data_IF_928955670548
#
_entry.id   IF_928955670548
#
_cell.length_a   1.000
_cell.length_b   1.000
_cell.length_c   1.000
_cell.angle_alpha   90.00
_cell.angle_beta   90.00
_cell.angle_gamma   90.00
#
_symmetry.space_group_name_H-M   'P 1'
#
loop_
_entity.id
_entity.type
_entity.pdbx_description
1 polymer ?
#
# COMPACT_ATOMS: atom_id res chain seq x y z
N UNK A 1 20.50 26.49 25.61
CA UNK A 1 21.46 25.72 24.43
C UNK A 1 20.32 24.47 24.27
N UNK A 2 20.99 23.68 25.56
CA UNK A 2 20.60 22.28 25.40
C UNK A 2 19.20 21.66 25.12
N UNK A 3 18.27 22.74 25.46
CA UNK A 3 16.72 21.96 25.31
C UNK A 3 16.25 21.64 24.26
N UNK A 4 17.51 22.76 22.85
CA UNK A 4 16.26 23.16 21.58
C UNK A 4 17.03 21.86 20.50
N UNK A 5 18.08 21.41 21.09
CA UNK A 5 19.01 20.31 20.24
C UNK A 5 18.13 19.06 20.82
N UNK A 6 17.44 18.87 22.18
CA UNK A 6 17.24 17.63 22.53
C UNK A 6 15.40 17.86 22.12
N UNK A 7 14.63 18.99 21.45
CA UNK A 7 13.66 18.80 21.04
C UNK A 7 13.62 18.51 19.43
N UNK A 8 15.02 19.22 18.85
CA UNK A 8 15.09 18.93 17.42
C UNK A 8 15.21 17.11 17.34
N UNK A 9 16.20 16.62 18.78
CA UNK A 9 16.35 15.15 18.34
C UNK A 9 15.11 14.34 18.46
N UNK A 10 13.81 14.72 19.64
CA UNK A 10 13.03 14.06 20.23
C UNK A 10 12.07 13.99 18.67
N UNK A 11 11.88 15.32 18.16
CA UNK A 11 11.01 15.86 16.45
C UNK A 11 11.63 14.75 15.51
N UNK A 12 13.07 14.34 15.46
CA UNK A 12 13.55 13.46 14.04
C UNK A 12 12.85 11.99 14.61
N UNK A 13 12.53 11.52 15.79
CA UNK A 13 12.48 10.11 16.68
C UNK A 13 11.25 10.25 15.85
N UNK A 14 10.32 10.98 16.27
CA UNK A 14 9.23 11.20 16.03
C UNK A 14 8.90 10.83 14.87
N UNK A 15 9.26 11.75 13.81
CA UNK A 15 9.16 11.83 12.34
C UNK A 15 9.39 10.11 11.92
N UNK A 16 9.95 9.65 12.23
CA UNK A 16 11.15 8.49 11.44
C UNK A 16 10.04 7.17 12.19
N UNK A 17 9.69 7.32 13.34
CA UNK A 17 8.68 6.03 13.54
C UNK A 17 7.15 6.30 12.92
N UNK A 18 6.87 7.31 12.89
CA UNK A 18 5.87 7.89 12.01
C UNK A 18 6.08 7.35 10.64
N UNK A 19 7.05 7.60 9.66
CA UNK A 19 7.33 7.10 8.51
C UNK A 19 7.26 5.40 8.53
N UNK A 20 8.12 4.70 9.61
CA UNK A 20 8.08 3.23 9.68
C UNK A 20 6.67 2.33 9.95
N UNK A 21 6.00 3.43 10.54
CA UNK A 21 4.64 3.14 11.03
C UNK A 21 3.27 3.43 9.42
N UNK A 22 3.72 4.28 8.89
CA UNK A 22 3.50 4.33 7.47
C UNK A 22 4.03 3.34 6.27
N UNK A 23 5.08 2.87 6.66
CA UNK A 23 5.22 2.01 6.08
C UNK A 23 5.31 0.67 5.60
N UNK A 24 4.46 0.32 7.08
CA UNK A 24 4.36 -0.49 7.40
C UNK A 24 2.78 -0.76 7.13
N UNK A 25 2.15 0.47 7.49
CA UNK A 25 0.41 0.20 6.79
C UNK A 25 -0.24 0.16 5.84
N UNK A 26 0.72 0.78 4.69
CA UNK A 26 0.82 0.70 3.26
C UNK A 26 1.04 -0.39 3.04
N UNK A 27 2.08 -1.36 3.52
CA UNK A 27 2.53 -2.61 2.93
C UNK A 27 0.62 -3.88 3.57
N UNK A 28 0.47 -3.72 4.49
CA UNK A 28 -0.48 -4.08 5.25
C UNK A 28 -1.72 -4.45 4.27
N UNK A 29 -1.88 -3.01 4.14
CA UNK A 29 -3.03 -2.37 3.27
C UNK A 29 -3.04 -3.11 1.70
N UNK A 30 -2.29 -3.03 1.84
CA UNK A 30 -1.69 -3.83 -0.07
C UNK A 30 -2.29 -5.04 0.30
N UNK A 31 -1.52 -5.56 0.85
CA UNK A 31 -1.99 -7.12 0.84
C UNK A 31 -3.23 -7.49 1.11
N UNK A 32 -3.71 -6.94 2.24
CA UNK A 32 -5.12 -7.33 2.48
C UNK A 32 -6.06 -6.98 1.12
N UNK A 33 -5.93 -5.82 -0.02
CA UNK A 33 -6.20 -5.84 -0.71
C UNK A 33 -6.50 -6.30 -1.62
N UNK A 34 -5.15 -6.79 -2.01
CA UNK A 34 -4.76 -8.07 -2.78
C UNK A 34 -5.22 -9.42 -2.87
N UNK A 35 -5.30 -9.88 -1.44
CA UNK A 35 -5.90 -11.27 -1.24
C UNK A 35 -7.42 -10.85 -0.94
N UNK A 36 -8.44 -9.78 -0.69
CA UNK A 36 -9.55 -9.40 -0.60
C UNK A 36 -10.42 -9.38 -1.73
N UNK A 37 -9.99 -8.39 -2.35
CA UNK A 37 -10.55 -7.97 -3.91
C UNK A 37 -10.04 -8.50 -5.17
N UNK A 38 -10.56 -9.87 -5.40
CA UNK A 38 -9.63 -10.57 -6.56
C UNK A 38 -10.44 -9.54 -8.11
N UNK A 39 -11.36 -9.43 -8.45
CA UNK A 39 -11.61 -8.47 -9.24
C UNK A 39 -10.68 -7.07 -9.57
N UNK A 40 -10.97 -6.51 -8.39
CA UNK A 40 -9.77 -5.02 -8.59
C UNK A 40 -8.50 -5.36 -8.57
N UNK A 41 -8.19 -6.71 -7.98
CA UNK A 41 -6.26 -6.78 -8.29
C UNK A 41 -6.50 -7.23 -9.80
N UNK A 42 -6.87 -7.99 -10.78
CA UNK A 42 -7.28 -8.38 -11.96
C UNK A 42 -7.26 -7.07 -12.75
N UNK A 43 -8.63 -5.94 -12.52
CA UNK A 43 -8.57 -5.14 -13.64
C UNK A 43 -7.31 -4.06 -13.37
N UNK A 44 -6.56 -4.07 -12.02
CA UNK A 44 -6.30 -2.31 -12.00
C UNK A 44 -4.66 -3.10 -12.85
N UNK A 45 -4.24 -1.96 -13.55
CA UNK A 45 -3.16 -2.29 -14.53
C UNK A 45 -1.74 -1.18 -13.73
N UNK A 46 -0.98 -2.07 -13.44
CA UNK A 46 0.34 -1.09 -12.72
C UNK A 46 1.30 -1.21 -14.02
N UNK A 47 2.01 0.10 -14.08
CA UNK A 47 2.64 0.69 -14.62
C UNK A 47 4.05 -0.15 -15.29
N UNK A 48 4.78 -0.87 -14.45
CA UNK A 48 5.83 -1.40 -14.03
C UNK A 48 5.89 -2.94 -13.87
N UNK A 49 5.02 -3.55 -12.93
CA UNK A 49 4.72 -4.40 -12.64
C UNK A 49 3.58 -5.03 -12.39
N UNK A 50 3.49 -6.59 -11.85
CA UNK A 50 2.29 -7.48 -11.90
C UNK A 50 1.91 -7.99 -10.18
N UNK A 51 1.01 -8.07 -9.71
CA UNK A 51 1.66 -8.84 -8.67
C UNK A 51 1.11 -10.50 -8.93
N UNK A 52 2.53 -10.30 -7.84
CA UNK A 52 2.78 -12.32 -7.95
C UNK A 52 2.07 -12.86 -6.69
N UNK A 53 0.99 -13.27 -6.33
CA UNK A 53 0.73 -14.07 -5.36
C UNK A 53 1.00 -15.68 -5.41
N UNK A 54 1.25 -16.28 -4.89
CA UNK A 54 1.53 -17.59 -4.24
C UNK A 54 0.54 -17.99 -2.85
N UNK A 55 0.59 -19.49 -3.12
CA UNK A 55 -0.36 -19.98 -2.26
C UNK A 55 0.38 -20.33 -0.72
N UNK A 56 1.75 -20.66 -0.76
CA UNK A 56 3.03 -20.34 0.15
C UNK A 56 3.63 -19.45 0.07
N UNK A 57 4.80 -19.22 0.63
CA UNK A 57 5.67 -18.33 0.98
C UNK A 57 6.84 -18.81 -0.14
N UNK A 58 7.34 -18.14 -1.41
CA UNK A 58 8.60 -18.73 -2.15
C UNK A 58 9.53 -17.52 -1.51
N UNK A 59 10.76 -17.50 -2.04
CA UNK A 59 11.76 -17.03 -1.77
C UNK A 59 12.39 -16.70 -2.76
N UNK A 60 12.19 -15.41 -3.22
CA UNK A 60 12.87 -14.35 -4.10
C UNK A 60 14.03 -13.15 -3.79
N UNK A 61 14.66 -12.69 -4.69
CA UNK A 61 15.57 -11.81 -4.20
C UNK A 61 14.55 -9.93 -4.69
N UNK A 62 14.42 -9.37 -3.77
CA UNK A 62 14.08 -7.84 -4.02
C UNK A 62 14.71 -6.68 -4.68
N UNK A 63 14.71 -6.34 -5.85
CA UNK A 63 15.62 -5.80 -6.74
C UNK A 63 15.77 -4.27 -6.12
N UNK A 64 14.48 -3.43 -4.74
CA UNK A 64 14.79 -2.57 -4.61
C UNK A 64 15.20 -2.27 -3.30
N UNK A 65 15.39 -3.83 -2.48
CA UNK A 65 16.46 -3.60 -1.05
C UNK A 65 17.32 -4.31 -1.05
N UNK A 66 17.53 -5.53 -1.91
CA UNK A 66 18.72 -6.24 -2.43
C UNK A 66 18.74 -7.09 -1.02
N UNK A 67 17.55 -7.60 -0.88
CA UNK A 67 17.35 -8.99 0.27
C UNK A 67 16.84 -9.93 -0.37
N UNK A 68 17.30 -10.60 -0.14
CA UNK A 68 16.37 -12.39 0.21
C UNK A 68 14.94 -12.12 0.96
N UNK A 69 13.78 -12.32 0.51
CA UNK A 69 12.57 -12.68 1.31
C UNK A 69 12.01 -13.90 1.55
N UNK A 70 10.75 -14.45 2.01
CA UNK A 70 10.71 -15.70 2.02
C UNK A 70 8.94 -14.88 2.16
N UNK A 71 8.18 -14.95 1.19
CA UNK A 71 6.57 -14.29 0.82
C UNK A 71 6.02 -14.85 0.48
N UNK A 72 4.86 -14.77 0.63
CA UNK A 72 3.25 -15.05 -0.44
C UNK A 72 3.08 -14.04 -1.09
N UNK A 73 3.43 -12.78 -1.50
CA UNK A 73 3.16 -11.93 -2.06
C UNK A 73 4.59 -11.07 -2.73
N UNK A 74 4.38 -11.25 -4.18
CA UNK A 74 5.72 -10.32 -4.88
C UNK A 74 5.40 -9.04 -6.00
N UNK A 75 5.75 -8.38 -5.99
CA UNK A 75 5.61 -7.69 -7.39
C UNK A 75 6.23 -8.16 -8.64
N UNK A 76 6.32 -8.88 -9.24
CA UNK A 76 7.13 -9.21 -10.73
C UNK A 76 7.24 -8.14 -11.65
N UNK A 77 8.69 -7.63 -12.25
CA UNK A 77 8.71 -6.48 -12.92
C UNK A 77 8.33 -6.79 -14.10
N UNK A 78 7.52 -5.96 -15.28
CA UNK A 78 7.18 -6.28 -16.75
C UNK A 78 8.38 -5.93 -17.28
N UNK A 79 8.81 -7.18 -18.34
CA UNK A 79 10.07 -6.64 -19.10
C UNK A 79 8.97 -6.46 -20.41
N UNK A 80 9.54 -4.80 -20.47
CA UNK A 80 9.18 -4.05 -21.58
C UNK A 80 9.45 -4.82 -23.22
N UNK A 81 10.64 -5.77 -22.84
CA UNK A 81 10.99 -6.25 -24.38
C UNK A 81 10.39 -7.26 -24.71
N UNK A 82 9.98 -7.94 -24.16
CA UNK A 82 9.45 -9.76 -24.05
C UNK A 82 7.96 -10.29 -23.26
N UNK A 83 6.99 -9.31 -24.38
CA UNK A 83 5.67 -10.05 -24.42
C UNK A 83 5.65 -11.05 -25.44
N UNK A 84 6.50 -11.86 -25.99
CA UNK A 84 7.05 -12.35 -26.90
C UNK A 84 7.92 -13.74 -25.95
N UNK A 85 7.73 -14.62 -25.81
CA UNK A 85 8.17 -15.95 -24.88
C UNK A 85 8.83 -16.36 -25.02
N UNK A 86 9.96 -15.93 -24.83
CA UNK A 86 11.37 -17.40 -25.42
C UNK A 86 13.01 -16.97 -24.94
N UNK A 87 12.75 -16.15 -23.70
CA UNK A 87 14.55 -16.40 -22.90
C UNK A 87 14.19 -16.02 -21.79
N UNK A 88 14.96 -17.06 -20.75
CA UNK A 88 14.80 -17.30 -19.36
C UNK A 88 15.57 -16.06 -18.58
N UNK A 89 14.92 -14.38 -19.25
CA UNK A 89 15.74 -13.20 -18.46
C UNK A 89 14.84 -13.58 -17.02
N UNK A 90 15.82 -13.59 -15.82
CA UNK A 90 16.25 -13.79 -15.05
C UNK A 90 14.58 -13.22 -14.29
N UNK A 91 13.70 -13.62 -13.78
CA UNK A 91 12.04 -12.76 -13.76
C UNK A 91 12.79 -12.03 -11.95
N UNK A 92 12.84 -10.97 -12.31
CA UNK A 92 12.88 -9.58 -11.25
C UNK A 92 11.72 -9.56 -10.53
N UNK A 93 11.91 -9.45 -9.43
CA UNK A 93 10.87 -9.60 -7.96
C UNK A 93 11.07 -7.97 -7.48
N UNK A 94 10.49 -7.35 -6.75
CA UNK A 94 9.97 -6.55 -5.28
C UNK A 94 9.27 -7.50 -4.60
N UNK A 95 9.52 -7.04 -2.95
CA UNK A 95 9.13 -7.40 -1.88
C UNK A 95 7.51 -6.40 -1.42
N UNK A 96 6.53 -7.11 -1.59
CA UNK A 96 5.26 -6.07 -0.90
C UNK A 96 5.72 -4.97 -0.43
N UNK A 97 6.64 -5.04 0.62
CA UNK A 97 6.72 -3.86 1.19
C UNK A 97 7.49 -2.55 0.66
N UNK A 98 8.58 -2.81 -0.66
CA UNK A 98 8.87 -1.84 -1.40
C UNK A 98 8.46 -1.40 -2.33
N UNK A 99 7.17 -2.20 -3.03
CA UNK A 99 6.51 -1.69 -3.96
C UNK A 99 5.35 -0.62 -3.18
N UNK A 100 4.98 -1.06 -2.02
CA UNK A 100 3.79 -0.60 -1.24
C UNK A 100 4.37 0.74 -1.09
N UNK A 101 5.14 1.08 -1.14
CA UNK A 101 6.38 2.42 -0.28
C UNK A 101 6.72 3.19 -1.21
N UNK A 102 6.66 2.73 -2.35
CA UNK A 102 7.26 3.36 -3.47
C UNK A 102 6.15 4.00 -4.73
N UNK A 103 6.02 5.02 -4.31
CA UNK A 103 4.40 5.76 -4.50
C UNK A 103 4.10 6.41 -5.97
N UNK A 104 4.85 6.13 -7.13
CA UNK A 104 5.37 5.80 -8.23
C UNK A 104 5.22 5.19 -9.03
N UNK A 105 5.55 3.47 -8.66
CA UNK A 105 5.01 2.30 -8.84
C UNK A 105 3.59 1.65 -7.80
N UNK A 106 3.36 2.33 -6.82
CA UNK A 106 2.29 1.75 -6.26
C UNK A 106 0.81 2.18 -7.23
N UNK A 107 0.83 3.39 -7.85
CA UNK A 107 -0.58 4.31 -7.97
C UNK A 107 -0.42 3.43 -9.34
N UNK A 108 -1.81 2.35 -9.77
CA UNK A 108 -2.42 2.33 -11.02
C UNK A 108 -2.52 3.31 -11.83
N UNK A 109 -2.22 3.16 -13.27
CA UNK A 109 -2.48 3.69 -14.37
C UNK A 109 -3.87 4.41 -14.59
N UNK A 110 -4.86 4.11 -14.39
CA UNK A 110 -6.12 4.18 -14.92
C UNK A 110 -7.08 4.91 -13.23
N UNK A 111 -6.35 5.38 -12.63
CA UNK A 111 -6.71 6.26 -11.36
C UNK A 111 -7.28 7.46 -11.53
N UNK A 112 -8.50 8.18 -11.60
CA UNK A 112 -8.00 9.09 -12.40
C UNK A 112 -9.68 10.46 -11.32
N UNK A 113 -9.95 9.76 -10.55
CA UNK A 113 -10.91 10.24 -9.33
C UNK A 113 -11.12 10.35 -8.13
N UNK A 114 -10.33 9.28 -7.33
CA UNK A 114 -10.70 9.31 -5.97
C UNK A 114 -8.95 8.99 -5.55
N UNK A 115 -8.91 8.67 -4.33
CA UNK A 115 -7.56 7.71 -4.46
C UNK A 115 -8.27 6.62 -2.90
N UNK A 116 -8.68 5.63 -3.53
CA UNK A 116 -8.63 5.06 -1.76
C UNK A 116 -7.86 5.03 -1.09
N UNK A 117 -8.28 4.52 0.30
CA UNK A 117 -7.33 4.85 1.48
C UNK A 117 -6.48 3.63 1.11
N UNK A 118 -5.91 3.13 0.87
CA UNK A 118 -4.94 2.34 0.58
C UNK A 118 -3.97 2.44 -0.24
N UNK A 119 -4.09 4.06 -1.10
CA UNK A 119 -3.42 4.55 -1.17
C UNK A 119 -2.83 5.89 -0.67
N UNK A 120 -2.19 5.75 0.50
CA UNK A 120 -1.42 6.95 1.22
C UNK A 120 0.07 7.39 0.13
N UNK A 121 -0.10 8.63 -0.05
CA UNK A 121 1.09 9.44 0.13
C UNK A 121 2.08 9.91 0.98
N UNK A 122 3.38 9.14 0.67
CA UNK A 122 4.13 9.18 1.94
C UNK A 122 4.51 10.68 2.06
N UNK A 123 4.51 11.49 1.50
CA UNK A 123 4.11 13.14 2.21
C UNK A 123 3.19 13.36 2.44
N UNK A 124 1.99 13.01 2.31
CA UNK A 124 0.70 13.21 2.60
C UNK A 124 0.03 11.94 3.20
N UNK A 125 0.50 11.85 4.91
CA UNK A 125 -0.03 10.69 5.28
C UNK A 125 -1.69 11.53 5.52
N UNK A 126 -2.60 9.90 5.31
CA UNK A 126 -4.14 10.93 5.91
C UNK A 126 -4.47 11.04 7.09
N UNK A 127 -4.65 11.82 7.98
CA UNK A 127 -5.01 12.03 9.15
C UNK A 127 -5.03 11.37 10.18
N UNK A 128 -4.58 11.13 11.06
CA UNK A 128 -5.42 10.29 11.89
C UNK A 128 -6.61 10.64 12.08
N UNK A 129 -7.89 9.55 12.92
CA UNK A 129 -9.22 10.02 13.31
C UNK A 129 -9.07 11.24 14.01
N UNK A 130 -8.10 11.31 15.34
CA UNK A 130 -8.34 12.40 16.12
C UNK A 130 -7.46 13.84 15.60
N UNK A 131 -7.30 13.78 14.50
CA UNK A 131 -6.60 14.92 13.67
C UNK A 131 -7.49 15.63 12.22
N UNK A 132 -8.25 14.78 12.33
CA UNK A 132 -9.63 14.91 10.87
C UNK A 132 -10.70 16.41 11.70
N UNK A 133 -10.57 17.28 10.86
CA UNK A 133 -11.64 18.01 10.76
C UNK A 133 -13.23 17.36 11.70
N UNK A 134 -13.72 17.78 12.45
CA UNK A 134 -15.19 17.63 12.98
C UNK A 134 -16.13 17.37 12.09
N UNK A 135 -15.84 18.28 10.51
CA UNK A 135 -16.88 17.69 9.50
C UNK A 135 -16.46 17.31 8.69
N UNK A 136 -15.32 16.09 8.40
CA UNK A 136 -15.30 14.88 7.88
C UNK A 136 -15.57 13.71 8.66
N UNK A 137 -15.43 13.71 10.08
CA UNK A 137 -16.21 12.86 10.95
C UNK A 137 -17.64 11.92 10.91
N UNK A 138 -18.34 13.56 10.80
CA UNK A 138 -19.97 13.33 10.58
C UNK A 138 -20.49 12.32 9.31
N UNK A 139 -20.00 12.43 8.19
CA UNK A 139 -19.84 11.59 6.87
C UNK A 139 -19.92 10.63 7.05
N UNK A 140 -18.60 10.22 7.89
CA UNK A 140 -18.64 8.28 7.80
C UNK A 140 -19.38 7.88 9.26
N UNK A 141 -19.83 9.08 10.15
CA UNK A 141 -20.96 8.11 10.65
C UNK A 141 -22.71 8.16 10.36
N UNK A 142 -22.88 9.52 9.60
CA UNK A 142 -24.05 9.24 9.16
C UNK A 142 -24.08 8.12 7.52
N UNK A 143 -23.05 7.00 7.41
CA UNK A 143 -22.90 6.17 6.52
C UNK A 143 -23.08 4.92 7.29
N UNK A 144 -22.62 4.96 8.40
CA UNK A 144 -22.86 3.86 9.38
C UNK A 144 -24.21 3.32 10.08
N UNK A 145 -25.01 4.45 9.87
CA UNK A 145 -26.24 4.54 10.61
C UNK A 145 -27.01 4.20 9.74
N UNK A 146 -26.81 4.05 8.26
CA UNK A 146 -27.65 3.74 7.18
C UNK A 146 -27.77 2.51 6.71
N UNK A 147 -26.50 1.89 7.27
CA UNK A 147 -26.47 0.62 7.10
C UNK A 147 -26.78 -0.29 8.09
N UNK A 148 -26.96 -0.02 9.41
CA UNK A 148 -27.69 -0.47 10.54
C UNK A 148 -28.84 -0.78 10.29
N UNK A 149 -29.53 0.36 9.82
CA UNK A 149 -31.15 0.75 9.52
C UNK A 149 -31.89 0.01 8.01
N UNK A 150 -30.99 -0.24 7.38
CA UNK A 150 -31.45 -1.04 6.25
C UNK A 150 -31.68 -2.72 6.71
N UNK A 151 -30.60 -2.97 7.83
CA UNK A 151 -30.46 -4.30 7.96
C UNK A 151 -31.63 -4.64 8.62
N UNK A 152 -32.17 -3.69 9.56
CA UNK A 152 -33.58 -4.23 10.61
C UNK A 152 -34.67 -4.02 9.97
N UNK A 153 -34.88 -2.97 8.57
CA UNK A 153 -36.22 -3.85 7.44
C UNK A 153 -36.40 -5.04 6.81
N UNK A 154 -35.41 -5.74 6.22
CA UNK A 154 -35.32 -7.06 6.53
C UNK A 154 -35.26 -8.62 7.09
N UNK A 155 -35.38 -8.53 8.62
CA UNK A 155 -35.39 -9.66 9.44
C UNK A 155 -37.15 -9.75 10.15
#
# INVERSE_FOLDING_TARGET
>A
MLDKKRWESRRLVYKQMQHEALATRRATSLQGFLASKRWERDNWIWRTHKPALYDDRVDHHCTACDKNRFLKGWWKEKNPAHDTDTHPDKDRYMCNACFANNWDLMVPIAYSSKLIPIFTSPEYPPLSKNQRPKAEQTTDEAKNEREEDDKDRHA
#
